data_IF_425300896050
#
_entry.id   IF_425300896050
#
_cell.length_a   1.000
_cell.length_b   1.000
_cell.length_c   1.000
_cell.angle_alpha   90.00
_cell.angle_beta   90.00
_cell.angle_gamma   90.00
#
_symmetry.space_group_name_H-M   'P 1'
#
loop_
_entity.id
_entity.type
_entity.pdbx_description
1 polymer ?
#
# COMPACT_ATOMS: atom_id res chain seq x y z
N UNK A 1 -4.64 -15.39 66.76
CA UNK A 1 -6.03 -14.86 65.76
C UNK A 1 -6.69 -13.99 66.21
N UNK A 2 -6.51 -12.52 65.51
CA UNK A 2 -7.20 -11.26 65.82
C UNK A 2 -7.06 -10.55 64.13
N UNK A 3 -8.18 -11.04 63.79
CA UNK A 3 -8.54 -10.04 62.44
C UNK A 3 -8.79 -8.26 62.66
N UNK A 4 -7.68 -7.84 62.12
CA UNK A 4 -8.01 -6.21 61.71
C UNK A 4 -8.30 -5.96 60.56
N UNK A 5 -9.62 -5.45 60.70
CA UNK A 5 -10.35 -4.67 59.39
C UNK A 5 -9.93 -3.73 58.88
N UNK A 6 -9.29 -3.70 57.61
CA UNK A 6 -8.77 -2.77 56.47
C UNK A 6 -10.10 -1.89 55.97
N UNK A 7 -10.20 -0.62 56.73
CA UNK A 7 -11.32 0.58 55.97
C UNK A 7 -10.33 0.86 55.13
N UNK A 8 -11.19 0.85 53.69
CA UNK A 8 -10.25 1.36 52.38
C UNK A 8 -10.93 3.01 52.09
N UNK A 9 -10.27 4.17 52.72
CA UNK A 9 -10.78 5.10 52.01
C UNK A 9 -10.59 5.45 50.76
N UNK A 10 -12.20 5.47 50.31
CA UNK A 10 -12.55 5.93 48.70
C UNK A 10 -11.76 7.49 48.56
N UNK A 11 -11.04 7.54 47.91
CA UNK A 11 -10.44 8.78 47.29
C UNK A 11 -10.88 8.94 46.71
N UNK A 12 -12.16 9.85 46.37
CA UNK A 12 -12.53 10.67 45.63
C UNK A 12 -12.32 10.90 43.96
N UNK A 13 -12.52 10.06 42.79
CA UNK A 13 -12.08 10.61 41.67
C UNK A 13 -13.44 10.72 40.47
N UNK A 14 -14.62 11.20 41.17
CA UNK A 14 -15.32 11.89 40.19
C UNK A 14 -15.09 12.82 39.50
N UNK A 15 -14.62 12.96 38.51
CA UNK A 15 -14.63 13.95 37.55
C UNK A 15 -14.30 14.02 36.22
N UNK A 16 -14.14 12.74 35.51
CA UNK A 16 -14.05 11.80 34.44
C UNK A 16 -14.80 11.37 33.48
N UNK A 17 -15.97 10.86 33.95
CA UNK A 17 -17.39 10.05 33.44
C UNK A 17 -18.00 10.86 32.70
N UNK A 18 -18.25 12.52 32.24
CA UNK A 18 -18.84 12.82 31.68
C UNK A 18 -18.69 13.06 30.09
N UNK A 19 -17.65 12.77 29.84
CA UNK A 19 -17.27 12.71 28.27
C UNK A 19 -17.26 11.77 27.68
N UNK A 20 -17.14 10.89 28.24
CA UNK A 20 -16.80 9.27 27.69
C UNK A 20 -18.05 9.07 27.10
N UNK A 21 -19.20 9.06 27.99
CA UNK A 21 -20.71 8.74 27.66
C UNK A 21 -21.27 9.61 26.35
N UNK A 22 -21.26 10.91 26.30
CA UNK A 22 -21.52 11.73 25.25
C UNK A 22 -20.77 11.73 23.67
N UNK A 23 -19.37 11.19 23.75
CA UNK A 23 -18.97 10.37 22.82
C UNK A 23 -19.46 9.79 22.13
N UNK A 24 -19.51 8.43 22.91
CA UNK A 24 -20.15 7.12 22.85
C UNK A 24 -21.69 7.30 21.63
N UNK A 25 -22.38 8.05 22.29
CA UNK A 25 -23.52 8.56 21.62
C UNK A 25 -23.42 9.15 20.31
N UNK A 26 -22.48 9.74 20.20
CA UNK A 26 -22.17 10.80 18.99
C UNK A 26 -21.71 9.85 17.91
N UNK A 27 -20.78 8.78 18.43
CA UNK A 27 -19.89 7.97 17.38
C UNK A 27 -21.31 6.95 16.85
N UNK A 28 -21.97 6.55 18.09
CA UNK A 28 -23.16 5.69 17.31
C UNK A 28 -23.79 6.44 16.57
N UNK A 29 -24.23 7.35 16.64
CA UNK A 29 -25.24 8.35 16.14
C UNK A 29 -24.55 8.80 14.67
N UNK A 30 -23.62 8.50 14.24
CA UNK A 30 -22.79 8.98 13.15
C UNK A 30 -22.65 7.81 12.54
N UNK A 31 -22.85 6.26 13.42
CA UNK A 31 -22.65 5.10 12.76
C UNK A 31 -21.02 4.63 12.44
N UNK A 32 -20.20 5.29 13.15
CA UNK A 32 -18.98 5.69 12.72
C UNK A 32 -18.26 3.66 13.48
N UNK A 33 -18.98 3.47 14.36
CA UNK A 33 -18.81 2.33 15.87
C UNK A 33 -19.84 1.32 15.05
N UNK A 34 -20.65 1.46 13.97
CA UNK A 34 -21.46 0.64 13.48
C UNK A 34 -20.88 -0.93 13.47
N UNK A 35 -21.98 -2.18 13.56
CA UNK A 35 -21.42 -3.64 12.91
C UNK A 35 -20.86 -3.87 11.41
N UNK A 36 -21.47 -2.50 10.69
CA UNK A 36 -20.90 -2.87 9.06
C UNK A 36 -19.58 -2.23 9.02
N UNK A 37 -19.37 -0.73 9.46
CA UNK A 37 -18.60 -0.29 10.00
C UNK A 37 -17.45 -1.39 9.97
N UNK A 38 -17.55 -2.21 10.80
CA UNK A 38 -16.41 -3.25 11.46
C UNK A 38 -16.12 -3.88 10.53
N UNK A 39 -17.41 -4.65 9.36
CA UNK A 39 -17.23 -5.54 8.49
C UNK A 39 -16.55 -5.10 7.32
N UNK A 40 -16.85 -3.63 7.01
CA UNK A 40 -16.27 -3.24 5.75
C UNK A 40 -14.72 -3.38 6.04
N UNK A 41 -13.81 -2.86 7.35
CA UNK A 41 -13.05 -2.69 7.38
C UNK A 41 -11.93 -3.96 7.22
N UNK A 42 -12.94 -5.50 7.30
CA UNK A 42 -12.39 -6.54 6.84
C UNK A 42 -12.33 -6.98 5.89
N UNK A 43 -12.69 -6.17 4.95
CA UNK A 43 -12.44 -6.87 3.19
C UNK A 43 -11.49 -6.84 2.85
N UNK A 44 -10.66 -7.84 2.77
CA UNK A 44 -9.09 -7.89 2.11
C UNK A 44 -9.50 -8.16 0.47
N UNK A 45 -9.08 -7.21 -0.62
CA UNK A 45 -8.95 -7.33 -1.67
C UNK A 45 -7.40 -8.08 -2.12
N UNK A 46 -7.38 -9.36 -2.56
CA UNK A 46 -6.64 -9.99 -3.23
C UNK A 46 -6.34 -9.39 -4.27
N UNK A 47 -4.91 -8.98 -3.99
CA UNK A 47 -4.23 -8.63 -5.69
C UNK A 47 -4.04 -9.83 -6.72
N UNK A 48 -4.15 -9.20 -7.99
CA UNK A 48 -3.76 -10.33 -9.18
C UNK A 48 -2.20 -10.37 -9.30
N UNK A 49 -1.87 -11.60 -9.50
CA UNK A 49 0.03 -11.60 -9.13
C UNK A 49 0.31 -10.60 -10.27
N UNK A 50 1.81 -10.13 -9.97
CA UNK A 50 2.63 -9.01 -11.43
C UNK A 50 2.88 -10.32 -11.90
N UNK A 51 3.21 -9.49 -13.58
CA UNK A 51 3.37 -10.35 -14.66
C UNK A 51 4.79 -10.59 -14.58
N UNK A 52 5.36 -11.85 -14.67
CA UNK A 52 6.62 -12.72 -14.50
C UNK A 52 7.70 -11.43 -15.32
N UNK A 53 8.41 -10.78 -14.42
CA UNK A 53 9.61 -9.97 -14.88
C UNK A 53 10.25 -10.65 -16.24
N UNK A 54 10.72 -10.12 -17.27
CA UNK A 54 11.03 -10.04 -18.87
C UNK A 54 12.53 -10.91 -18.08
N UNK A 55 12.18 -12.41 -19.08
CA UNK A 55 13.09 -13.73 -18.99
C UNK A 55 14.44 -13.04 -19.20
N UNK A 56 15.68 -13.77 -18.09
CA UNK A 56 17.16 -13.19 -18.57
C UNK A 56 17.42 -14.54 -18.79
N UNK A 57 18.60 -14.50 -19.80
CA UNK A 57 19.05 -15.73 -20.55
C UNK A 57 20.34 -15.86 -19.82
N UNK A 58 20.57 -17.10 -19.06
CA UNK A 58 21.78 -17.36 -18.61
C UNK A 58 23.05 -17.33 -19.29
N UNK A 59 23.94 -16.69 -19.47
CA UNK A 59 25.30 -16.90 -20.08
C UNK A 59 25.72 -18.44 -19.87
N UNK A 60 25.55 -19.41 -20.49
CA UNK A 60 26.10 -20.62 -20.93
C UNK A 60 27.01 -20.69 -22.48
N UNK A 61 28.01 -19.72 -21.95
CA UNK A 61 29.17 -20.02 -22.99
C UNK A 61 30.42 -20.91 -22.98
N UNK A 62 29.50 -22.08 -23.27
CA UNK A 62 30.65 -23.40 -23.35
C UNK A 62 31.74 -23.28 -24.73
N UNK A 63 32.76 -22.73 -23.90
CA UNK A 63 34.16 -22.76 -24.21
C UNK A 63 33.92 -23.89 -25.47
N UNK A 64 33.99 -24.27 -26.72
CA UNK A 64 34.22 -25.21 -27.65
C UNK A 64 35.63 -25.11 -27.51
N UNK A 65 36.92 -26.55 -27.03
CA UNK A 65 38.51 -25.96 -27.46
C UNK A 65 38.54 -25.99 -28.63
N UNK A 66 38.84 -24.56 -29.66
CA UNK A 66 39.49 -24.58 -30.46
C UNK A 66 40.72 -23.23 -30.46
N UNK A 67 41.68 -23.80 -31.12
CA UNK A 67 42.86 -22.65 -31.16
C UNK A 67 43.36 -21.15 -32.09
N UNK A 68 41.23 -21.22 -32.50
CA UNK A 68 41.05 -19.29 -33.22
C UNK A 68 40.74 -18.28 -32.01
N UNK A 69 41.15 -17.00 -32.32
CA UNK A 69 40.74 -15.94 -31.56
C UNK A 69 39.14 -16.13 -31.58
N UNK A 70 38.91 -16.67 -30.53
CA UNK A 70 37.34 -16.62 -30.55
C UNK A 70 36.46 -15.42 -30.40
N UNK A 71 36.08 -14.48 -31.54
CA UNK A 71 34.99 -13.24 -31.28
C UNK A 71 33.96 -14.05 -30.39
N UNK A 72 34.01 -13.10 -29.23
CA UNK A 72 32.37 -12.94 -28.53
C UNK A 72 31.69 -12.54 -29.71
N UNK A 73 30.59 -13.64 -29.22
CA UNK A 73 29.16 -13.84 -29.67
C UNK A 73 28.51 -12.60 -29.12
N UNK A 74 27.98 -11.11 -29.94
CA UNK A 74 27.63 -10.23 -29.69
C UNK A 74 26.20 -10.19 -28.77
N UNK A 75 26.62 -9.85 -27.68
CA UNK A 75 25.53 -10.22 -26.41
C UNK A 75 24.03 -9.49 -27.13
N UNK A 76 23.05 -9.74 -27.40
CA UNK A 76 21.76 -9.53 -27.35
C UNK A 76 21.16 -10.08 -25.90
N UNK A 77 22.03 -9.32 -24.98
CA UNK A 77 21.17 -9.18 -23.78
C UNK A 77 19.52 -8.51 -24.05
N UNK A 78 18.38 -8.89 -23.33
CA UNK A 78 17.37 -9.13 -23.43
C UNK A 78 17.33 -7.30 -22.19
N UNK A 79 17.39 -6.21 -22.80
CA UNK A 79 17.29 -4.95 -21.88
C UNK A 79 16.09 -4.36 -21.53
N UNK A 80 16.26 -4.81 -20.21
CA UNK A 80 14.97 -4.12 -19.50
C UNK A 80 14.17 -3.04 -19.80
N UNK A 81 13.02 -2.45 -20.31
CA UNK A 81 12.35 -1.47 -20.58
C UNK A 81 12.79 -0.27 -19.62
N UNK A 82 13.03 1.09 -19.79
CA UNK A 82 13.28 1.78 -18.79
C UNK A 82 12.16 2.13 -17.90
N UNK A 83 12.18 2.53 -16.71
CA UNK A 83 10.85 2.22 -15.87
C UNK A 83 9.98 3.61 -16.23
N UNK A 84 9.13 3.71 -16.46
CA UNK A 84 8.07 4.65 -16.59
C UNK A 84 7.95 5.77 -15.44
N UNK A 85 7.94 7.23 -15.70
CA UNK A 85 7.95 7.81 -14.43
C UNK A 85 6.63 7.31 -13.75
N UNK A 86 6.33 8.74 -12.40
CA UNK A 86 5.48 8.46 -12.04
C UNK A 86 4.55 9.26 -11.74
N UNK A 87 3.27 8.91 -11.57
CA UNK A 87 1.99 9.93 -12.32
C UNK A 87 1.03 10.39 -11.68
N UNK A 88 0.88 8.67 -11.13
CA UNK A 88 -0.31 8.95 -9.79
C UNK A 88 0.35 8.26 -8.26
N UNK A 89 0.04 8.69 -7.52
CA UNK A 89 0.09 7.90 -5.57
C UNK A 89 -1.17 7.91 -5.39
N UNK A 90 -1.28 6.57 -4.99
CA UNK A 90 -2.76 6.03 -4.21
C UNK A 90 -2.24 6.43 -2.47
N UNK A 91 -3.05 6.97 -2.02
CA UNK A 91 -2.79 7.25 -0.33
C UNK A 91 -3.08 6.06 0.30
N UNK A 92 -2.45 5.55 0.87
CA UNK A 92 -2.23 4.16 1.50
C UNK A 92 -3.75 4.74 2.82
N UNK A 93 -4.78 3.90 3.07
CA UNK A 93 -5.61 4.68 4.53
C UNK A 93 -5.66 3.45 5.32
N UNK A 94 -5.90 3.98 6.45
CA UNK A 94 -6.54 3.24 7.31
C UNK A 94 -7.61 2.07 7.72
N UNK A 95 -7.45 1.31 8.19
CA UNK A 95 -7.92 -0.05 8.18
C UNK A 95 -9.88 0.44 8.70
N UNK A 96 -9.69 1.21 9.34
CA UNK A 96 -11.36 1.73 9.26
C UNK A 96 -11.98 2.48 7.88
N UNK A 97 -11.32 3.21 7.61
CA UNK A 97 -11.83 3.96 5.81
C UNK A 97 -10.79 3.30 4.63
N UNK A 98 -10.73 1.84 4.36
CA UNK A 98 -10.30 1.31 3.31
C UNK A 98 -10.55 1.55 1.74
N UNK A 99 -10.50 2.90 1.60
CA UNK A 99 -11.45 3.59 0.33
C UNK A 99 -10.32 2.51 -0.74
N UNK A 100 -8.95 2.88 -0.17
CA UNK A 100 -7.70 2.25 -1.12
C UNK A 100 -8.10 0.52 -1.46
N UNK A 101 -9.18 -0.63 -0.93
CA UNK A 101 -9.51 -1.33 -1.06
C UNK A 101 -9.12 -2.49 -2.29
N UNK A 102 -9.17 -1.38 -3.41
CA UNK A 102 -9.04 -2.46 -4.86
C UNK A 102 -7.29 -1.81 -5.05
N UNK A 103 -6.15 -2.22 -5.03
CA UNK A 103 -4.57 -2.02 -5.29
C UNK A 103 -4.96 -1.68 -7.12
N UNK A 104 -5.31 -2.52 -7.82
CA UNK A 104 -5.10 -2.44 -9.12
C UNK A 104 -5.84 -2.15 -9.53
N UNK A 105 -6.80 -1.06 -9.13
CA UNK A 105 -7.59 0.29 -9.85
C UNK A 105 -6.71 1.11 -10.72
N UNK A 106 -5.50 1.94 -9.97
CA UNK A 106 -4.54 2.80 -10.64
C UNK A 106 -3.84 1.51 -12.23
N UNK A 107 -3.83 0.75 -11.86
CA UNK A 107 -3.00 -0.04 -12.75
C UNK A 107 -4.19 -0.16 -13.55
N UNK A 108 -5.06 -0.37 -13.80
CA UNK A 108 -5.99 -0.95 -14.92
C UNK A 108 -6.41 0.46 -15.45
N UNK A 109 -6.02 1.68 -15.11
CA UNK A 109 -6.22 2.73 -14.85
C UNK A 109 -4.99 3.17 -15.97
N UNK A 110 -3.77 2.87 -16.31
CA UNK A 110 -2.51 3.63 -16.24
C UNK A 110 -2.26 2.56 -17.70
N UNK A 111 -3.14 0.92 -17.38
CA UNK A 111 -3.00 0.26 -18.35
C UNK A 111 -3.75 0.46 -19.76
N UNK A 112 -5.06 1.29 -19.47
CA UNK A 112 -6.01 2.27 -20.07
C UNK A 112 -5.44 3.01 -20.98
N UNK A 113 -4.68 3.93 -20.10
CA UNK A 113 -3.91 5.30 -20.93
C UNK A 113 -3.25 4.62 -21.47
N UNK A 114 -2.20 3.98 -21.51
CA UNK A 114 -1.37 3.01 -22.02
C UNK A 114 -1.68 2.74 -23.42
N UNK A 115 -2.96 1.90 -23.19
CA UNK A 115 -3.57 1.30 -25.13
C UNK A 115 -4.17 2.77 -25.48
N UNK A 116 -4.67 3.53 -25.00
CA UNK A 116 -5.47 4.79 -26.06
C UNK A 116 -4.86 5.93 -26.31
N UNK A 117 -4.13 6.31 -25.06
CA UNK A 117 -3.27 7.44 -25.14
C UNK A 117 -1.50 7.62 -25.80
N UNK A 118 -1.14 6.52 -25.57
CA UNK A 118 0.16 6.01 -26.13
C UNK A 118 1.24 6.66 -25.19
N UNK A 119 0.64 6.69 -23.96
CA UNK A 119 1.69 7.46 -22.82
C UNK A 119 1.96 6.28 -21.65
N UNK A 120 3.02 5.79 -20.92
CA UNK A 120 3.30 5.52 -19.98
C UNK A 120 3.87 6.05 -18.92
N UNK A 121 3.16 5.86 -17.73
CA UNK A 121 3.45 6.33 -16.62
C UNK A 121 2.92 5.11 -15.54
N UNK A 122 3.89 4.88 -14.17
CA UNK A 122 3.63 4.44 -13.18
C UNK A 122 2.75 4.87 -12.35
N UNK A 123 2.36 3.81 -11.51
CA UNK A 123 1.38 4.35 -10.05
C UNK A 123 2.45 4.16 -8.87
N UNK A 124 2.50 4.68 -7.72
CA UNK A 124 2.77 4.26 -6.50
C UNK A 124 1.54 4.11 -5.46
N UNK A 125 2.04 3.12 -4.32
CA UNK A 125 1.09 3.65 -3.07
C UNK A 125 2.42 4.34 -1.89
N UNK A 126 1.70 5.13 -1.34
CA UNK A 126 2.05 5.99 -0.36
C UNK A 126 1.45 6.35 0.70
N UNK A 127 2.40 6.16 2.19
CA UNK A 127 1.38 6.43 3.24
C UNK A 127 0.97 8.07 3.27
N UNK A 128 0.19 8.62 4.76
CA UNK A 128 -0.25 9.85 4.32
C UNK A 128 0.79 10.71 5.21
N UNK A 129 1.85 10.33 5.89
CA UNK A 129 3.08 10.90 6.60
C UNK A 129 3.98 11.35 4.99
N UNK A 130 4.40 10.28 4.05
CA UNK A 130 5.02 10.54 3.05
C UNK A 130 5.00 11.31 1.55
N UNK A 131 4.04 11.91 1.70
CA UNK A 131 3.21 12.67 0.97
C UNK A 131 4.28 14.21 0.63
N UNK A 132 5.01 13.92 -0.85
CA UNK A 132 5.92 14.95 -1.52
C UNK A 132 5.00 16.42 -1.46
N UNK A 133 5.77 17.07 -0.76
CA UNK A 133 5.65 18.92 -1.00
C UNK A 133 5.23 19.18 -2.25
N UNK A 134 6.75 18.77 -3.04
CA UNK A 134 6.72 19.54 -4.48
C UNK A 134 5.98 18.73 -5.03
N UNK A 135 4.62 19.21 -5.96
CA UNK A 135 3.55 18.64 -6.86
C UNK A 135 4.09 18.01 -8.36
N UNK A 136 5.09 18.90 -8.81
CA UNK A 136 6.11 17.92 -9.41
C UNK A 136 6.41 16.63 -10.09
N UNK A 137 6.52 15.97 -8.29
CA UNK A 137 7.43 14.82 -8.04
C UNK A 137 6.09 13.66 -8.28
N UNK A 138 4.75 14.38 -7.84
CA UNK A 138 3.39 13.42 -7.85
C UNK A 138 2.62 14.05 -8.10
N UNK A 139 2.18 14.62 -9.51
CA UNK A 139 0.88 15.17 -9.75
C UNK A 139 -0.50 15.21 -9.30
N UNK A 140 -0.39 13.92 -9.40
CA UNK A 140 -1.68 13.06 -8.93
C UNK A 140 -1.79 12.51 -7.62
N UNK A 141 -2.40 13.00 -6.73
CA UNK A 141 -3.00 11.69 -5.77
C UNK A 141 -4.36 11.42 -5.83
N UNK A 142 -4.41 10.35 -5.68
CA UNK A 142 -5.76 9.38 -5.61
C UNK A 142 -5.55 8.70 -4.07
#
# INVERSE_FOLDING_TARGET
MRNRTLVAIAVGGSLMMGNLLAGNSLLKDLGIDSEESQKAAKIIYKPYAPPAPPAQHSSAEGLPPLPLPVVPLRRTEKKNPPRPPVFIAKIASGPRYNWDANPSDTRNLLRWMAANLKVHFSGIKIPENKIPTDPQTIPVLY
#
